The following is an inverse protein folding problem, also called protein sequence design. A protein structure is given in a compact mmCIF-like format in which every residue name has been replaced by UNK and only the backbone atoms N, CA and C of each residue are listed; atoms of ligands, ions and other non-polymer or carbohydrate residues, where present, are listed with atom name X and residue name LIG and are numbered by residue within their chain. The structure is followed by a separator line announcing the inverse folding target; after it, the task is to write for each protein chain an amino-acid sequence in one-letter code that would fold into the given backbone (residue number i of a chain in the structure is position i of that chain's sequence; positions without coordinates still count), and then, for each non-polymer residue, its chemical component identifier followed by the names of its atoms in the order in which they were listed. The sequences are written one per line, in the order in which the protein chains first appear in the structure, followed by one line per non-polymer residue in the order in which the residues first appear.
data_IF_306088070307
#
_entry.id   IF_306088070307
#
_cell.length_a   1.000
_cell.length_b   1.000
_cell.length_c   1.000
_cell.angle_alpha   90.00
_cell.angle_beta   90.00
_cell.angle_gamma   90.00
#
_symmetry.space_group_name_H-M   'P 1'
#
loop_
_entity.id
_entity.type
_entity.pdbx_description
1 polymer ?
#
# COMPACT_ATOMS: atom_id res chain seq x y z
N UNK A 1 0.18 -10.42 -16.66
CA UNK A 1 -0.02 -10.45 -15.42
C UNK A 1 -1.22 -9.63 -15.86
N UNK A 2 -2.85 -9.46 -14.82
CA UNK A 2 -3.88 -8.55 -15.20
C UNK A 2 -3.70 -7.21 -14.40
N UNK A 3 -3.10 -6.11 -14.45
CA UNK A 3 -3.06 -5.35 -13.31
C UNK A 3 -4.79 -4.32 -13.27
N UNK A 4 -5.49 -4.18 -14.23
CA UNK A 4 -6.67 -3.05 -14.05
C UNK A 4 -7.74 -4.04 -15.27
N UNK A 5 -8.67 -3.67 -14.52
CA UNK A 5 -10.17 -4.10 -15.17
C UNK A 5 -11.09 -3.34 -15.45
N UNK A 6 -11.85 -2.58 -16.75
CA UNK A 6 -13.09 -2.07 -16.31
C UNK A 6 -13.87 -2.96 -16.75
N UNK A 7 -15.36 -2.77 -16.14
CA UNK A 7 -16.03 -3.87 -16.44
C UNK A 7 -17.94 -3.31 -15.79
N UNK A 8 -18.54 -4.24 -16.16
CA UNK A 8 -19.77 -4.52 -15.42
C UNK A 8 -19.68 -5.46 -14.52
N UNK A 9 -20.74 -5.30 -13.18
CA UNK A 9 -20.42 -6.43 -12.19
C UNK A 9 -21.61 -7.27 -13.05
N UNK A 10 -21.66 -8.47 -12.95
CA UNK A 10 -22.64 -8.98 -13.48
C UNK A 10 -23.18 -10.41 -12.36
N UNK A 11 -22.19 -10.24 -11.68
CA UNK A 11 -22.32 -11.66 -10.39
C UNK A 11 -21.59 -10.79 -9.21
N UNK A 12 -22.45 -11.20 -8.09
CA UNK A 12 -22.00 -11.05 -6.73
C UNK A 12 -21.93 -11.94 -5.58
N UNK A 13 -20.90 -12.92 -4.90
CA UNK A 13 -20.99 -13.73 -4.12
C UNK A 13 -19.76 -13.47 -3.11
N UNK A 14 -19.87 -14.08 -1.75
CA UNK A 14 -18.94 -14.31 -0.87
C UNK A 14 -17.82 -14.08 -1.49
N UNK A 15 -17.91 -12.26 -1.27
CA UNK A 15 -16.80 -11.68 -1.67
C UNK A 15 -16.16 -11.52 -2.90
N UNK A 16 -16.69 -12.12 -3.72
CA UNK A 16 -16.58 -12.42 -5.22
C UNK A 16 -17.50 -11.80 -6.02
N UNK A 17 -16.63 -11.11 -7.09
CA UNK A 17 -17.44 -10.50 -7.90
C UNK A 17 -17.24 -10.94 -9.67
N UNK A 18 -18.32 -11.18 -10.25
CA UNK A 18 -17.68 -11.31 -11.74
C UNK A 18 -18.06 -10.08 -12.72
N UNK A 19 -17.01 -9.71 -13.30
CA UNK A 19 -16.85 -8.52 -13.92
C UNK A 19 -16.71 -8.80 -15.72
N UNK A 20 -17.63 -8.64 -15.84
CA UNK A 20 -17.38 -8.44 -17.58
C UNK A 20 -17.17 -7.60 -18.10
N UNK A 21 -16.01 -8.09 -18.74
CA UNK A 21 -15.36 -7.17 -19.66
C UNK A 21 -15.39 -7.38 -21.41
N UNK A 22 -16.25 -6.90 -22.12
CA UNK A 22 -16.33 -7.50 -23.71
C UNK A 22 -16.39 -8.73 -23.48
N UNK A 23 -17.65 -8.95 -22.99
CA UNK A 23 -17.95 -10.51 -23.45
C UNK A 23 -16.92 -11.78 -22.86
N UNK A 24 -15.91 -11.38 -21.78
CA UNK A 24 -15.25 -12.40 -21.08
C UNK A 24 -15.81 -11.90 -19.46
N UNK A 25 -16.01 -12.95 -18.82
CA UNK A 25 -16.37 -12.82 -17.51
C UNK A 25 -15.05 -12.96 -16.53
N UNK A 26 -14.68 -12.10 -15.69
CA UNK A 26 -13.05 -11.87 -14.87
C UNK A 26 -13.78 -12.30 -13.20
N UNK A 27 -12.89 -13.38 -12.98
CA UNK A 27 -13.68 -12.84 -11.42
C UNK A 27 -12.84 -12.72 -10.60
N UNK A 28 -13.01 -11.84 -9.17
CA UNK A 28 -11.83 -10.93 -8.83
C UNK A 28 -12.98 -11.19 -7.18
N UNK A 29 -11.62 -11.05 -6.67
CA UNK A 29 -11.92 -11.51 -5.39
C UNK A 29 -11.99 -10.03 -4.49
N UNK A 30 -12.76 -9.34 -3.76
CA UNK A 30 -12.36 -8.00 -3.35
C UNK A 30 -12.30 -8.26 -1.43
N UNK A 31 -12.08 -6.91 -1.17
CA UNK A 31 -12.00 -6.39 0.75
C UNK A 31 -13.68 -6.81 0.80
N UNK A 32 -13.98 -7.29 2.07
CA UNK A 32 -15.35 -7.14 2.25
C UNK A 32 -16.30 -5.66 2.30
N UNK A 33 -15.43 -4.79 3.05
CA UNK A 33 -16.01 -3.65 2.93
C UNK A 33 -16.43 -2.95 0.97
N UNK A 34 -15.04 -3.36 0.62
CA UNK A 34 -15.35 -2.61 -1.05
C UNK A 34 -16.55 -4.16 -1.71
N UNK A 35 -16.36 -4.83 -1.31
CA UNK A 35 -17.64 -6.33 -2.24
C UNK A 35 -19.28 -5.81 -1.56
N UNK A 36 -19.05 -4.85 -0.32
CA UNK A 36 -20.42 -4.78 -0.12
C UNK A 36 -20.89 -3.08 -0.72
N UNK A 37 -19.63 -2.20 -1.27
CA UNK A 37 -20.31 -1.14 -1.58
C UNK A 37 -20.29 -1.08 -3.59
N UNK A 38 -20.41 -2.56 -3.64
CA UNK A 38 -20.23 -2.51 -5.25
C UNK A 38 -21.77 -2.91 -5.73
N UNK A 39 -22.34 -2.64 -6.72
CA UNK A 39 -23.42 -2.90 -6.74
C UNK A 39 -23.61 -3.70 -8.18
N UNK A 40 -24.47 -4.94 -8.41
CA UNK A 40 -24.95 -5.57 -9.54
C UNK A 40 -25.47 -4.20 -10.73
N UNK A 41 -25.25 -4.63 -12.00
CA UNK A 41 -25.03 -3.74 -13.30
C UNK A 41 -24.32 -2.70 -13.05
N UNK A 42 -23.48 -1.99 -12.36
CA UNK A 42 -22.55 -0.95 -11.55
C UNK A 42 -21.33 -1.24 -13.00
N UNK A 43 -21.44 -0.20 -13.29
CA UNK A 43 -19.79 -0.45 -14.06
C UNK A 43 -19.22 0.31 -13.31
N UNK A 44 -17.43 -0.53 -13.28
CA UNK A 44 -16.51 -0.21 -12.10
C UNK A 44 -15.24 -0.84 -12.58
N UNK A 45 -13.78 -0.06 -12.39
CA UNK A 45 -13.14 -0.27 -12.56
C UNK A 45 -12.10 -0.88 -11.35
N UNK A 46 -11.48 -1.54 -11.57
CA UNK A 46 -10.71 -2.49 -10.62
C UNK A 46 -9.32 -2.60 -10.48
N UNK A 47 -8.34 -2.65 -9.95
CA UNK A 47 -6.73 -2.45 -9.98
C UNK A 47 -6.56 -3.30 -9.40
N UNK A 48 -5.95 -4.29 -10.05
CA UNK A 48 -5.64 -5.89 -9.82
C UNK A 48 -4.55 -7.06 -9.64
N UNK A 49 -4.09 -7.44 -8.46
CA UNK A 49 -3.22 -8.20 -8.38
C UNK A 49 -3.67 -9.84 -8.96
N UNK A 50 -2.66 -10.28 -9.88
CA UNK A 50 -2.62 -11.40 -10.46
C UNK A 50 -2.06 -12.50 -9.69
N UNK A 51 -2.62 -13.64 -8.83
CA UNK A 51 -1.72 -14.41 -7.98
C UNK A 51 -1.82 -15.65 -8.77
N UNK A 52 -1.19 -16.26 -9.27
CA UNK A 52 -0.88 -17.63 -10.08
C UNK A 52 -0.19 -18.82 -9.14
N UNK A 53 -1.06 -19.86 -9.55
CA UNK A 53 0.15 -20.92 -8.73
C UNK A 53 -0.03 -22.00 -9.85
N UNK A 54 0.15 -23.47 -9.76
CA UNK A 54 0.31 -24.46 -10.18
C UNK A 54 -0.95 -24.91 -10.45
N UNK A 55 -2.31 -24.75 -9.59
CA UNK A 55 -3.23 -25.13 -9.65
C UNK A 55 -4.44 -23.75 -9.56
N UNK A 56 -4.03 -22.89 -9.45
CA UNK A 56 -5.05 -21.50 -9.02
C UNK A 56 -4.57 -20.25 -10.06
N UNK A 57 -5.34 -19.87 -10.64
CA UNK A 57 -5.23 -18.43 -10.82
C UNK A 57 -6.50 -17.13 -10.53
N UNK A 58 -6.16 -16.67 -9.60
CA UNK A 58 -7.08 -15.58 -8.74
C UNK A 58 -6.46 -14.26 -8.94
N UNK A 59 -7.41 -13.58 -9.07
CA UNK A 59 -7.76 -11.96 -8.91
C UNK A 59 -8.16 -10.99 -8.15
N UNK A 60 -6.94 -10.48 -7.07
CA UNK A 60 -7.37 -9.28 -6.20
C UNK A 60 -8.09 -8.00 -6.77
N UNK A 61 -8.90 -7.54 -6.48
CA UNK A 61 -9.21 -6.66 -6.89
C UNK A 61 -9.22 -4.93 -5.45
N UNK A 62 -9.37 -3.47 -6.03
CA UNK A 62 -8.97 -2.33 -5.10
C UNK A 62 -10.10 -1.18 -6.03
N UNK A 63 -10.48 -0.85 -5.61
CA UNK A 63 -10.79 0.43 -6.25
C UNK A 63 -9.58 1.76 -6.51
N UNK A 64 -8.72 1.89 -5.86
CA UNK A 64 -7.49 2.75 -5.62
C UNK A 64 -5.95 1.86 -5.95
N UNK A 65 -5.61 2.46 -6.53
CA UNK A 65 -3.97 1.83 -6.68
C UNK A 65 -2.99 2.42 -5.65
N UNK A 66 -3.30 2.98 -4.98
CA UNK A 66 -2.40 3.00 -3.39
C UNK A 66 -2.65 2.01 -2.20
N UNK A 67 -4.10 1.50 -3.03
CA UNK A 67 -4.74 0.32 -2.45
C UNK A 67 -3.90 -0.97 -2.79
N UNK A 68 -3.90 -1.25 -3.75
CA UNK A 68 -3.58 -2.06 -4.48
C UNK A 68 -1.71 -2.29 -4.28
N UNK A 69 -1.36 -1.21 -3.84
CA UNK A 69 0.57 -0.93 -3.70
C UNK A 69 0.43 -1.38 -1.95
N UNK A 70 -0.36 -1.45 -1.16
CA UNK A 70 -0.35 -1.86 0.49
C UNK A 70 -0.33 -2.76 0.50
N UNK A 71 -1.62 -3.33 -0.39
CA UNK A 71 -1.85 -4.82 -0.61
C UNK A 71 -0.48 -5.66 -1.07
N UNK A 72 0.40 -5.41 -1.78
CA UNK A 72 1.58 -6.22 -2.57
C UNK A 72 2.31 -5.98 -1.36
N UNK A 73 2.73 -4.72 -0.63
CA UNK A 73 3.93 -4.55 0.59
C UNK A 73 3.12 -5.74 1.59
N UNK A 74 2.22 -5.77 1.95
CA UNK A 74 1.21 -6.55 2.99
C UNK A 74 1.82 -8.31 2.67
N UNK A 75 1.39 -8.67 1.42
CA UNK A 75 1.58 -10.04 0.77
C UNK A 75 3.11 -10.28 0.71
N UNK A 76 4.39 -9.33 0.82
CA UNK A 76 5.77 -9.16 0.69
C UNK A 76 6.03 -9.62 2.18
N UNK A 77 5.41 -9.23 3.17
CA UNK A 77 5.73 -9.68 4.78
C UNK A 77 5.64 -11.27 4.42
N UNK A 78 6.67 -12.30 5.13
CA UNK A 78 6.56 -13.11 5.25
C UNK A 78 5.93 -14.17 6.37
N UNK A 79 4.78 -14.82 5.88
CA UNK A 79 3.58 -15.70 6.43
C UNK A 79 2.63 -14.82 6.14
N UNK A 80 2.58 -14.03 5.46
CA UNK A 80 1.49 -12.97 5.10
C UNK A 80 0.74 -13.35 3.63
N UNK A 81 -0.27 -14.32 3.10
CA UNK A 81 -0.81 -14.49 1.91
C UNK A 81 -1.61 -13.69 1.28
N UNK A 82 -2.08 -13.55 0.03
CA UNK A 82 -3.17 -12.61 -0.42
C UNK A 82 -4.09 -13.04 0.36
N UNK A 83 -4.54 -13.88 0.33
CA UNK A 83 -6.16 -14.21 1.54
C UNK A 83 -6.29 -13.21 2.36
N UNK A 84 -4.96 -13.67 3.50
CA UNK A 84 -5.00 -12.48 4.65
C UNK A 84 -4.61 -11.10 4.57
N UNK A 85 -4.08 -11.43 3.55
CA UNK A 85 -3.41 -9.52 3.17
C UNK A 85 -5.35 -8.94 2.92
N UNK A 86 -6.08 -9.90 2.16
CA UNK A 86 -7.20 -9.33 1.65
C UNK A 86 -8.26 -9.00 3.17
N UNK A 87 -8.37 -9.79 3.91
CA UNK A 87 -8.73 -9.78 5.25
C UNK A 87 -8.72 -8.25 6.46
N UNK A 88 -6.95 -8.11 5.91
CA UNK A 88 -6.56 -6.98 6.51
C UNK A 88 -7.62 -5.93 5.72
N UNK A 89 -7.60 -5.60 4.97
CA UNK A 89 -8.73 -4.45 4.30
C UNK A 89 -9.83 -4.74 4.74
N UNK A 90 -10.40 -5.71 4.74
CA UNK A 90 -11.57 -6.73 5.49
C UNK A 90 -12.09 -5.76 7.14
N UNK A 91 -11.22 -5.12 7.80
CA UNK A 91 -11.37 -4.66 9.05
C UNK A 91 -11.12 -2.96 9.04
N UNK A 92 -10.46 -2.61 8.76
CA UNK A 92 -10.92 -1.10 7.75
C UNK A 92 -9.96 -0.74 6.60
N UNK A 93 -9.77 0.60 6.89
CA UNK A 93 -9.54 1.59 5.22
C UNK A 93 -8.00 1.48 5.06
N UNK A 94 -7.62 1.67 4.28
CA UNK A 94 -5.84 1.85 3.97
C UNK A 94 -5.06 2.90 5.09
N UNK A 95 -6.19 4.02 5.58
CA UNK A 95 -5.34 5.10 6.64
C UNK A 95 -5.51 4.05 8.12
N UNK A 96 -6.59 3.44 8.29
CA UNK A 96 -6.67 2.85 9.55
C UNK A 96 -5.52 1.33 9.67
N UNK A 97 -5.29 0.94 8.72
CA UNK A 97 -4.07 0.26 8.40
C UNK A 97 -2.62 0.52 8.69
N UNK A 98 -2.79 1.87 7.81
CA UNK A 98 -1.19 2.99 7.76
C UNK A 98 -1.15 3.38 9.28
N UNK A 99 -2.01 3.90 10.04
CA UNK A 99 -1.99 4.22 11.16
C UNK A 99 -1.79 3.22 12.54
N UNK A 100 -2.30 2.04 11.94
CA UNK A 100 -2.58 1.05 13.07
C UNK A 100 -0.68 0.56 13.30
N UNK A 101 -0.02 0.62 11.68
CA UNK A 101 1.02 0.17 11.59
C UNK A 101 2.27 1.29 12.18
N UNK A 102 2.03 2.45 12.34
CA UNK A 102 2.48 3.80 12.89
C UNK A 102 2.41 3.75 14.11
N UNK A 103 1.52 3.94 14.92
CA UNK A 103 1.13 3.44 16.30
C UNK A 103 1.07 1.91 17.01
N UNK A 104 2.12 0.84 15.98
CA UNK A 104 2.27 -0.21 16.07
C UNK A 104 1.12 -1.14 17.13
N UNK A 105 -0.31 -0.73 16.74
CA UNK A 105 -1.31 -1.24 17.68
C UNK A 105 -0.96 -2.72 16.97
N UNK A 106 -1.22 -3.78 17.92
CA UNK A 106 -1.06 -4.96 17.91
C UNK A 106 -2.99 -5.29 17.94
N UNK A 107 -3.98 -4.19 18.38
CA UNK A 107 -4.73 -4.74 18.95
C UNK A 107 -6.28 -4.89 17.18
N UNK A 108 -5.69 -3.72 16.70
CA UNK A 108 -6.42 -4.08 15.50
C UNK A 108 -5.51 -5.24 14.48
N UNK A 109 -4.74 -5.72 14.34
CA UNK A 109 -4.15 -6.63 13.66
C UNK A 109 -4.77 -8.02 14.33
N UNK A 110 -4.75 -8.27 15.37
CA UNK A 110 -5.41 -9.25 16.04
C UNK A 110 -7.24 -9.68 15.72
N UNK A 111 -7.98 -8.87 15.21
CA UNK A 111 -9.04 -8.69 14.88
C UNK A 111 -9.13 -9.21 13.43
N UNK A 112 -8.26 -9.65 12.68
CA UNK A 112 -7.91 -10.13 11.33
C UNK A 112 -8.02 -11.55 11.47
N UNK A 113 -9.14 -12.17 10.73
CA UNK A 113 -9.12 -13.45 10.99
C UNK A 113 -7.83 -14.22 10.14
N UNK A 114 -7.39 -15.56 10.56
CA UNK A 114 -6.76 -16.23 10.31
C UNK A 114 -4.89 -15.34 10.61
N UNK A 115 -4.93 -14.23 11.19
CA UNK A 115 -3.78 -13.07 11.51
C UNK A 115 -3.30 -13.64 12.94
N UNK A 116 -2.42 -14.65 13.28
CA UNK A 116 -2.25 -14.74 14.87
C UNK A 116 -1.29 -13.62 15.40
N UNK A 117 -0.90 -13.81 16.50
CA UNK A 117 -0.33 -12.38 16.85
C UNK A 117 0.81 -12.38 16.81
N UNK A 118 2.11 -13.92 16.41
CA UNK A 118 3.02 -13.45 15.81
C UNK A 118 3.19 -12.93 14.49
N UNK A 119 2.59 -13.18 13.79
CA UNK A 119 2.37 -12.62 12.54
C UNK A 119 1.63 -11.21 12.27
N UNK A 120 1.16 -10.89 13.34
CA UNK A 120 0.80 -9.16 13.76
C UNK A 120 2.08 -8.52 13.89
N UNK A 121 2.78 -9.11 14.72
CA UNK A 121 3.95 -8.09 15.19
C UNK A 121 4.80 -8.21 14.41
N UNK A 122 5.46 -9.29 13.52
CA UNK A 122 6.07 -9.10 12.34
C UNK A 122 5.75 -8.50 11.35
N UNK A 123 4.38 -8.73 11.00
CA UNK A 123 4.20 -7.27 10.05
C UNK A 123 4.35 -6.19 10.49
N UNK A 124 3.85 -5.57 11.31
CA UNK A 124 4.05 -4.36 11.98
C UNK A 124 5.20 -3.78 12.08
N UNK A 125 6.26 -4.88 12.36
CA UNK A 125 7.72 -4.44 12.17
C UNK A 125 8.48 -4.43 10.57
N UNK A 126 8.32 -4.95 9.80
CA UNK A 126 8.63 -4.84 8.27
C UNK A 126 8.16 -4.40 7.46
N UNK A 127 6.78 -3.87 7.84
CA UNK A 127 5.92 -2.76 6.90
C UNK A 127 6.61 -1.57 7.49
N UNK A 128 6.90 -1.14 8.84
CA UNK A 128 7.29 -0.09 9.33
C UNK A 128 8.72 0.57 8.26
N UNK A 129 9.19 -0.40 8.83
CA UNK A 129 10.79 -0.29 8.04
C UNK A 129 10.72 -0.33 6.29
N UNK A 130 9.54 -0.72 5.71
CA UNK A 130 9.32 -0.86 4.20
C UNK A 130 9.21 0.68 4.29
N UNK A 131 7.59 0.81 4.71
CA UNK A 131 7.10 2.40 4.77
C UNK A 131 7.80 3.70 4.84
N UNK A 132 9.07 3.48 5.42
CA UNK A 132 9.93 4.14 6.17
C UNK A 132 10.93 4.35 5.10
N UNK A 133 11.07 3.24 4.57
CA UNK A 133 11.93 3.04 2.95
C UNK A 133 11.77 4.02 1.99
N UNK A 134 10.60 3.84 1.68
CA UNK A 134 9.83 4.26 0.27
C UNK A 134 9.37 5.60 0.80
N UNK A 135 9.35 6.23 1.90
CA UNK A 135 9.03 7.79 1.98
C UNK A 135 10.49 8.46 1.70
N UNK A 136 11.52 7.55 2.29
CA UNK A 136 13.09 8.44 2.10
C UNK A 136 13.43 8.42 0.69
N UNK A 137 12.75 7.55 -0.50
CA UNK A 137 13.28 6.99 -1.73
C UNK A 137 12.44 8.43 -2.33
N UNK A 138 11.00 8.88 -1.84
CA UNK A 138 10.37 9.28 -2.67
C UNK A 138 10.91 11.05 -2.36
N UNK A 139 11.12 11.42 -1.12
CA UNK A 139 11.31 12.31 -0.76
C UNK A 139 12.95 12.88 -1.44
N UNK A 140 13.46 11.81 -1.61
CA UNK A 140 14.52 11.57 -2.11
C UNK A 140 14.61 12.11 -3.66
N UNK A 141 13.58 11.41 -4.22
CA UNK A 141 13.65 11.41 -5.85
C UNK A 141 12.76 12.89 -5.78
N UNK A 142 11.88 13.56 -4.95
CA UNK A 142 11.35 15.17 -5.36
C UNK A 142 12.07 15.77 -5.25
N UNK A 143 13.61 16.00 -4.51
CA UNK A 143 14.50 16.68 -4.08
C UNK A 143 15.56 16.49 -4.57
N UNK A 144 16.38 15.70 -5.56
CA UNK A 144 17.06 15.21 -6.04
C UNK A 144 18.39 16.88 -5.92
N UNK A 145 17.92 17.37 -6.52
CA UNK A 145 19.19 18.99 -6.65
C UNK A 145 18.98 19.31 -5.35
N UNK A 146 18.49 19.10 -3.83
CA UNK A 146 18.57 19.59 -3.05
C UNK A 146 19.98 18.39 -2.28
N UNK A 147 19.65 17.14 -2.76
CA UNK A 147 20.03 16.70 -1.95
C UNK A 147 21.81 16.49 -2.09
N UNK A 148 21.46 16.31 -4.27
CA UNK A 148 23.22 16.71 -4.55
C UNK A 148 23.47 17.75 -3.93
N UNK A 149 23.29 18.81 -3.67
CA UNK A 149 23.67 20.02 -2.85
C UNK A 149 23.77 19.80 -1.83
N UNK A 150 23.37 19.07 -0.79
CA UNK A 150 23.72 18.97 0.75
C UNK A 150 24.76 18.14 0.76
N UNK A 151 24.95 17.25 0.02
CA UNK A 151 25.79 15.93 -0.23
C UNK A 151 27.73 16.54 -0.64
N UNK A 152 27.18 17.56 -1.54
CA UNK A 152 28.79 18.37 -1.61
C UNK A 152 28.90 19.36 -0.37
N UNK A 153 28.23 19.23 0.26
CA UNK A 153 28.86 20.13 1.26
C UNK A 153 29.14 19.01 2.97
N UNK A 154 28.91 17.84 2.09
CA UNK A 154 29.34 16.82 3.56
C UNK A 154 28.16 15.97 3.87
N UNK A 155 27.24 16.41 4.06
CA UNK A 155 26.22 15.42 4.82
C UNK A 155 25.81 13.68 4.33
N UNK A 156 25.12 13.19 4.80
CA UNK A 156 25.22 12.06 4.79
C UNK A 156 23.53 12.30 4.35
N UNK A 157 23.44 11.07 2.76
CA UNK A 157 22.34 10.89 2.53
C UNK A 157 20.47 10.84 3.28
N UNK A 158 21.25 9.95 4.37
CA UNK A 158 19.94 9.39 5.27
C UNK A 158 20.13 10.64 6.08
N UNK A 159 20.82 11.57 6.64
CA UNK A 159 20.39 12.85 7.36
C UNK A 159 19.69 13.79 7.13
N UNK A 160 19.97 13.64 5.16
CA UNK A 160 19.73 15.07 4.54
C UNK A 160 18.14 15.29 4.51
N UNK A 161 17.57 13.26 4.05
CA UNK A 161 16.36 13.09 3.44
C UNK A 161 15.62 13.27 4.89
N UNK A 162 15.91 12.42 6.11
CA UNK A 162 15.14 13.13 7.39
C UNK A 162 15.01 14.14 7.90
N UNK A 163 16.13 15.56 7.24
CA UNK A 163 15.36 16.38 7.55
C UNK A 163 14.75 17.35 6.65
N UNK A 164 14.81 16.57 5.30
CA UNK A 164 13.59 17.38 3.69
C UNK A 164 12.28 16.74 4.66
N UNK A 165 11.97 15.74 5.17
CA UNK A 165 10.67 15.46 5.85
C UNK A 165 9.89 16.98 6.85
N UNK A 166 8.61 16.69 5.37
CA UNK A 166 7.70 17.75 5.31
C UNK A 166 8.13 19.60 5.36
N UNK A 167 9.12 19.69 4.69
CA UNK A 167 10.13 21.06 4.56
C UNK A 167 9.16 20.81 3.03
N UNK A 168 8.54 21.93 2.77
CA UNK A 168 8.18 22.49 1.56
C UNK A 168 8.62 23.75 0.95
N UNK A 169 8.71 24.51 -0.57
CA UNK A 169 9.21 25.46 -0.49
C UNK A 169 10.46 25.40 -1.81
N UNK A 170 10.91 26.41 -2.47
CA UNK A 170 11.71 26.33 -3.48
C UNK A 170 13.13 25.63 -3.27
N UNK A 171 13.96 24.89 -4.21
CA UNK A 171 15.24 24.37 -3.70
C UNK A 171 16.42 25.19 -2.55
N UNK A 172 16.44 26.18 -2.60
CA UNK A 172 17.46 26.92 -1.87
C UNK A 172 16.78 27.75 -0.90
N UNK A 173 15.29 27.77 -0.30
CA UNK A 173 14.61 27.52 1.21
C UNK A 173 14.41 26.13 1.71
N UNK A 174 14.46 25.22 0.89
CA UNK A 174 14.81 24.00 1.68
C UNK A 174 16.21 23.37 2.54
N UNK A 175 17.49 23.98 1.13
CA UNK A 175 18.42 23.85 1.14
C UNK A 175 18.76 24.78 2.95
N UNK A 176 18.50 26.15 2.80
CA UNK A 176 18.58 26.52 4.20
C UNK A 176 18.35 26.31 5.48
N UNK A 177 16.73 25.86 5.11
CA UNK A 177 15.84 24.88 6.22
C UNK A 177 16.73 23.94 7.16
N UNK A 178 16.96 23.34 5.61
CA UNK A 178 17.89 21.62 6.00
C UNK A 178 19.55 22.39 7.16
N UNK A 179 20.13 22.67 6.56
CA UNK A 179 21.03 23.59 7.20
C UNK A 179 20.95 23.76 7.98
N UNK A 180 19.70 24.39 8.91
CA UNK A 180 19.53 25.08 10.05
C UNK A 180 19.23 23.67 10.90
N UNK A 181 18.44 23.00 10.41
CA UNK A 181 18.06 21.91 11.17
C UNK A 181 19.45 20.31 11.45
N UNK A 182 20.04 20.77 10.57
CA UNK A 182 21.48 19.95 10.70
C UNK A 182 22.44 20.46 11.63
N UNK A 183 22.11 22.09 12.15
CA UNK A 183 23.38 22.40 12.93
C UNK A 183 24.36 23.22 12.43
N UNK A 184 24.55 23.55 11.28
CA UNK A 184 25.48 24.52 10.52
C UNK A 184 24.90 25.93 10.04
#
# INVERSE_FOLDING_TARGET
MIGMLTGLITYKRNSTILLDVRDVGYKILLPELLFHESTLGEKKTYYTYTYVREDALELFGFNEPEDLTLFEKLISVSGIGPRTALNIFSVGSRNDILSAIEKSDTAFFKSVPRLGTKNAQKLIIELRGKLEEDSMSQVGTENTDVVQALEAFGFKQTEILTALKGVEGPPEEKIKIVLKKLGR
#
